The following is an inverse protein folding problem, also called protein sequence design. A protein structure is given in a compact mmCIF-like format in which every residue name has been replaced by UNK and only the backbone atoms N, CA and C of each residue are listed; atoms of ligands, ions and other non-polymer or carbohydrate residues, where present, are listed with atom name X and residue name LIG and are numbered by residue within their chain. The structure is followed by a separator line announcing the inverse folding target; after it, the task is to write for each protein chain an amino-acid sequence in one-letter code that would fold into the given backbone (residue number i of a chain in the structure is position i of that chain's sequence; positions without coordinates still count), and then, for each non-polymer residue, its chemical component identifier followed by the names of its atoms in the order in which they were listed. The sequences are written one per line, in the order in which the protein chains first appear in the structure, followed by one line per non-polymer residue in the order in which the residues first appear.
data_IF_734670154291
#
_entry.id   IF_734670154291
#
_cell.length_a   1.000
_cell.length_b   1.000
_cell.length_c   1.000
_cell.angle_alpha   90.00
_cell.angle_beta   90.00
_cell.angle_gamma   90.00
#
_symmetry.space_group_name_H-M   'P 1'
#
loop_
_entity.id
_entity.type
_entity.pdbx_description
1 polymer ?
#
# COMPACT_ATOMS: atom_id res chain seq x y z
N UNK A 1 -5.56 12.23 -13.04
CA UNK A 1 -5.97 11.41 -12.55
C UNK A 1 -7.11 11.06 -12.75
N UNK A 2 -7.07 9.68 -13.30
CA UNK A 2 -8.35 8.96 -13.86
C UNK A 2 -8.99 8.72 -12.29
N UNK A 3 -10.07 9.28 -11.75
CA UNK A 3 -10.91 9.12 -10.88
C UNK A 3 -11.43 7.35 -10.41
N UNK A 4 -11.48 6.89 -11.86
CA UNK A 4 -12.21 5.59 -11.90
C UNK A 4 -11.12 4.17 -11.55
N UNK A 5 -9.96 4.45 -11.15
CA UNK A 5 -8.80 3.65 -11.21
C UNK A 5 -8.78 2.48 -10.26
N UNK A 6 -9.46 1.74 -10.03
CA UNK A 6 -9.24 0.81 -8.44
C UNK A 6 -7.87 0.44 -8.24
N UNK A 7 -7.32 1.12 -6.67
CA UNK A 7 -6.11 0.63 -6.27
C UNK A 7 -5.95 -0.58 -5.19
N UNK A 8 -7.23 -0.97 -5.08
CA UNK A 8 -7.41 -2.18 -3.72
C UNK A 8 -8.32 -2.64 -4.32
N UNK A 9 -7.53 -4.29 -4.09
CA UNK A 9 -8.17 -5.22 -4.77
C UNK A 9 -8.66 -6.22 -3.75
N UNK A 10 -9.55 -7.00 -3.49
CA UNK A 10 -9.77 -8.29 -2.69
C UNK A 10 -9.79 -9.59 -3.69
N UNK A 11 -8.67 -10.40 -3.29
CA UNK A 11 -8.26 -11.82 -3.94
C UNK A 11 -9.11 -12.95 -3.47
N UNK A 12 -9.05 -14.50 -3.37
CA UNK A 12 -9.53 -15.14 -3.27
C UNK A 12 -9.01 -15.72 -2.38
N UNK A 13 -8.77 -16.21 -1.10
CA UNK A 13 -8.06 -16.52 0.18
C UNK A 13 -8.23 -15.79 0.78
N UNK A 14 -8.91 -14.34 0.95
CA UNK A 14 -8.84 -12.99 1.70
C UNK A 14 -7.71 -12.63 1.26
N UNK A 15 -6.58 -12.49 0.52
CA UNK A 15 -5.43 -11.62 0.57
C UNK A 15 -6.42 -10.34 -0.50
N UNK A 16 -5.70 -9.28 0.16
CA UNK A 16 -5.61 -7.90 -0.12
C UNK A 16 -4.39 -7.61 -1.43
N UNK A 17 -4.74 -6.80 -2.31
CA UNK A 17 -4.03 -5.73 -3.17
C UNK A 17 -3.53 -4.81 -3.16
N UNK A 18 -2.95 -3.75 -2.94
CA UNK A 18 -2.97 -2.64 -3.16
C UNK A 18 -1.93 -1.94 -4.25
N UNK A 19 -1.97 -0.89 -4.85
CA UNK A 19 -1.30 -0.76 -5.90
C UNK A 19 -0.70 0.47 -5.86
N UNK A 20 0.30 1.42 -6.32
CA UNK A 20 0.59 2.85 -6.66
C UNK A 20 1.60 2.60 -7.56
N UNK A 21 2.04 4.46 -8.45
CA UNK A 21 2.88 3.85 -9.61
C UNK A 21 1.82 4.14 -10.90
N UNK A 22 2.78 3.23 -11.93
CA UNK A 22 2.24 3.53 -13.21
C UNK A 22 0.71 3.78 -13.57
N UNK A 23 -0.22 4.01 -13.97
CA UNK A 23 -1.72 4.06 -14.35
C UNK A 23 -2.31 3.17 -15.49
N UNK A 24 -1.45 2.88 -16.73
CA UNK A 24 -1.63 2.21 -17.77
C UNK A 24 -0.42 1.41 -18.45
N UNK A 25 -0.31 0.71 -18.81
CA UNK A 25 0.70 -0.38 -19.83
C UNK A 25 0.09 -0.02 -21.20
N UNK A 26 0.83 0.49 -21.96
CA UNK A 26 0.63 0.76 -23.70
C UNK A 26 -0.72 1.53 -23.73
N UNK A 27 -1.59 2.71 -23.09
CA UNK A 27 -2.64 2.82 -22.79
C UNK A 27 -4.28 2.18 -22.34
N UNK A 28 -3.70 0.71 -22.10
CA UNK A 28 -4.80 0.05 -20.88
C UNK A 28 -4.50 -0.19 -19.66
N UNK A 29 -5.36 0.03 -19.04
CA UNK A 29 -5.26 0.39 -17.66
C UNK A 29 -4.47 -0.46 -16.70
N UNK A 30 -3.97 -0.61 -15.70
CA UNK A 30 -3.10 -1.48 -15.06
C UNK A 30 -4.19 -2.56 -14.24
N UNK A 31 -5.17 -1.54 -13.69
CA UNK A 31 -6.39 -2.04 -13.24
C UNK A 31 -6.52 -3.47 -14.20
N UNK A 32 -7.03 -3.48 -15.25
CA UNK A 32 -6.96 -4.91 -15.88
C UNK A 32 -6.27 -6.10 -16.05
N UNK A 33 -4.86 -5.68 -16.01
CA UNK A 33 -3.91 -6.51 -16.12
C UNK A 33 -4.25 -7.14 -14.04
N UNK A 34 -4.04 -6.61 -13.48
CA UNK A 34 -4.31 -6.87 -11.88
C UNK A 34 -5.50 -7.62 -11.90
N UNK A 35 -6.57 -7.82 -12.47
CA UNK A 35 -8.00 -8.27 -12.62
C UNK A 35 -7.65 -9.82 -12.78
N UNK A 36 -7.24 -9.23 -14.40
CA UNK A 36 -6.41 -11.22 -14.92
C UNK A 36 -5.64 -11.81 -14.13
N UNK A 37 -4.43 -10.99 -13.86
CA UNK A 37 -3.52 -11.76 -12.70
C UNK A 37 -4.47 -12.71 -11.26
N UNK A 38 -5.23 -11.66 -10.80
CA UNK A 38 -6.01 -12.44 -9.88
C UNK A 38 -6.90 -13.69 -9.91
N UNK A 39 -7.82 -13.07 -11.42
CA UNK A 39 -8.78 -13.90 -12.04
C UNK A 39 -7.81 -15.29 -12.29
N UNK A 40 -6.82 -15.72 -13.14
CA UNK A 40 -6.10 -15.92 -13.44
C UNK A 40 -5.41 -17.43 -12.91
N UNK A 41 -4.26 -16.57 -11.45
CA UNK A 41 -3.48 -16.83 -10.40
C UNK A 41 -3.93 -17.27 -9.27
N UNK A 42 -4.82 -16.43 -8.95
CA UNK A 42 -5.10 -16.41 -7.50
C UNK A 42 -6.55 -17.63 -7.34
N UNK A 43 -6.49 -18.34 -6.58
CA UNK A 43 -7.59 -18.99 -5.99
C UNK A 43 -7.72 -19.13 -4.55
N UNK A 44 -8.87 -19.98 -3.78
CA UNK A 44 -8.47 -20.30 -2.47
C UNK A 44 -7.64 -21.37 -2.29
N UNK A 45 -6.41 -21.96 -2.77
CA UNK A 45 -5.60 -22.40 -1.86
C UNK A 45 -4.12 -21.78 -2.44
N UNK A 46 -4.30 -20.67 -2.72
CA UNK A 46 -3.17 -19.79 -2.94
C UNK A 46 -2.53 -19.26 -1.74
N UNK A 47 -0.96 -19.80 -0.92
CA UNK A 47 -0.40 -19.29 -0.14
C UNK A 47 0.07 -17.46 -0.32
N UNK A 48 -0.41 -17.23 0.55
CA UNK A 48 0.06 -15.49 0.82
C UNK A 48 1.46 -15.42 0.26
N UNK A 49 1.92 -15.98 0.45
CA UNK A 49 3.96 -16.12 0.59
C UNK A 49 4.36 -15.47 -0.81
N UNK A 50 3.37 -16.37 -1.43
CA UNK A 50 4.19 -17.08 -2.42
C UNK A 50 3.70 -15.88 -4.04
N UNK A 51 2.35 -15.45 -4.00
CA UNK A 51 1.50 -13.63 -4.36
C UNK A 51 2.76 -12.65 -4.92
N UNK A 52 3.63 -12.38 -4.48
CA UNK A 52 4.73 -11.40 -4.60
C UNK A 52 5.57 -11.65 -5.64
N UNK A 53 5.79 -12.85 -5.43
CA UNK A 53 6.87 -13.47 -6.90
C UNK A 53 5.91 -13.73 -7.52
N UNK A 54 4.48 -14.30 -7.94
CA UNK A 54 3.91 -14.34 -8.47
C UNK A 54 3.51 -13.40 -9.96
N UNK A 55 3.17 -12.35 -8.43
CA UNK A 55 3.01 -10.87 -9.51
C UNK A 55 4.18 -10.40 -10.10
N UNK A 56 5.61 -10.50 -9.51
CA UNK A 56 6.25 -10.20 -10.72
C UNK A 56 6.78 -10.77 -11.66
N UNK A 57 6.67 -12.50 -11.86
CA UNK A 57 6.59 -12.97 -12.74
C UNK A 57 5.00 -12.70 -13.87
N UNK A 58 4.22 -12.42 -13.30
CA UNK A 58 3.09 -12.03 -14.30
C UNK A 58 3.36 -10.81 -15.01
N UNK A 59 3.69 -9.50 -14.03
CA UNK A 59 3.94 -8.75 -15.12
C UNK A 59 5.44 -8.38 -16.04
N UNK A 60 5.99 -9.63 -15.94
CA UNK A 60 7.33 -9.44 -16.42
C UNK A 60 6.91 -10.27 -17.90
N UNK A 61 5.90 -10.91 -18.05
CA UNK A 61 5.38 -11.23 -19.28
C UNK A 61 4.42 -10.48 -20.16
N UNK A 62 4.58 -9.37 -19.65
CA UNK A 62 3.69 -8.21 -20.50
C UNK A 62 4.86 -7.62 -21.51
N UNK A 63 4.19 -6.53 -22.50
CA UNK A 63 5.20 -5.98 -23.43
C UNK A 63 5.92 -4.88 -22.67
N UNK A 64 5.88 -4.25 -21.33
CA UNK A 64 6.39 -2.90 -20.69
C UNK A 64 5.98 -3.83 -19.39
N UNK A 65 7.31 -4.04 -18.63
CA UNK A 65 7.24 -3.73 -17.20
C UNK A 65 6.55 -2.49 -16.72
N UNK A 66 5.59 -2.41 -15.80
CA UNK A 66 5.46 -1.62 -14.76
C UNK A 66 6.65 -0.70 -13.91
N UNK A 67 6.68 0.57 -13.76
CA UNK A 67 7.16 0.83 -12.85
C UNK A 67 5.88 1.19 -11.35
N UNK A 68 5.60 0.01 -10.57
CA UNK A 68 4.52 -0.02 -9.95
C UNK A 68 4.61 -0.60 -8.54
N UNK A 69 4.52 -0.53 -7.14
CA UNK A 69 4.60 -0.74 -6.55
C UNK A 69 3.60 -1.67 -5.93
N UNK A 70 3.48 -2.38 -5.25
CA UNK A 70 2.28 -3.49 -4.48
C UNK A 70 2.58 -3.51 -3.02
N UNK A 71 1.31 -3.73 -2.17
CA UNK A 71 1.30 -3.98 -1.06
C UNK A 71 0.39 -5.58 -0.51
N UNK A 72 0.66 -6.26 -0.86
CA UNK A 72 -0.46 -7.62 -0.47
C UNK A 72 -0.44 -8.04 0.88
N UNK A 73 -1.16 -8.13 1.57
CA UNK A 73 -1.21 -8.02 3.01
C UNK A 73 -2.43 -9.58 2.69
N UNK A 74 -2.61 -10.45 3.93
CA UNK A 74 -3.47 -11.36 4.49
C UNK A 74 -3.01 -11.95 5.54
N UNK A 75 -3.33 -13.67 5.95
CA UNK A 75 -3.16 -14.16 7.02
C UNK A 75 -3.05 -15.77 6.79
N UNK A 76 -1.68 -16.09 7.02
CA UNK A 76 -1.88 -17.45 7.15
C UNK A 76 -1.47 -17.96 8.29
N UNK A 77 -2.36 -19.25 8.30
CA UNK A 77 -2.04 -20.43 9.89
C UNK A 77 -0.89 -21.25 9.91
N UNK A 78 -0.07 -20.40 11.15
CA UNK A 78 1.08 -21.27 11.62
C UNK A 78 0.76 -22.13 12.90
N UNK A 79 0.71 -23.25 12.58
CA UNK A 79 -0.27 -24.09 13.75
C UNK A 79 -1.41 -23.45 14.53
N UNK A 80 -1.90 -23.66 13.59
CA UNK A 80 -3.52 -23.15 13.64
C UNK A 80 -3.77 -21.57 14.20
N UNK A 81 -2.67 -21.19 14.44
CA UNK A 81 -2.60 -19.41 14.86
C UNK A 81 -2.44 -18.12 13.28
N UNK A 82 -3.64 -17.57 13.25
CA UNK A 82 -3.40 -16.39 12.34
C UNK A 82 -2.44 -15.81 12.27
N UNK A 83 -1.33 -15.96 11.36
CA UNK A 83 0.08 -15.12 11.27
C UNK A 83 -0.32 -14.35 10.08
N UNK A 84 -0.16 -12.52 10.52
CA UNK A 84 -0.62 -11.27 9.46
C UNK A 84 0.62 -11.81 8.58
N UNK A 85 0.89 -11.63 7.41
CA UNK A 85 1.70 -11.48 6.36
C UNK A 85 1.15 -10.03 5.43
N UNK A 86 2.28 -9.07 5.31
CA UNK A 86 2.80 -8.36 4.34
C UNK A 86 3.65 -7.91 4.11
N UNK A 87 3.78 -7.63 2.41
CA UNK A 87 4.61 -7.22 1.72
C UNK A 87 4.87 -6.21 0.99
N UNK A 88 5.57 -5.52 0.83
CA UNK A 88 5.43 -4.46 -0.23
C UNK A 88 6.80 -4.82 -1.30
N UNK A 89 6.55 -4.92 -2.28
CA UNK A 89 7.38 -4.93 -3.85
C UNK A 89 7.14 -3.75 -4.80
N UNK A 90 8.33 -4.27 -5.53
CA UNK A 90 8.36 -3.05 -7.21
C UNK A 90 8.48 -4.34 -8.34
N UNK A 91 7.42 -4.17 -9.11
CA UNK A 91 7.38 -5.09 -10.21
C UNK A 91 9.03 -4.61 -11.09
N UNK A 92 9.50 -3.36 -11.30
CA UNK A 92 10.12 -3.20 -12.03
C UNK A 92 11.57 -3.73 -11.73
N UNK A 93 11.96 -3.51 -10.61
CA UNK A 93 13.45 -3.82 -9.36
C UNK A 93 13.01 -5.23 -9.40
N UNK A 94 11.80 -6.25 -9.08
CA UNK A 94 12.25 -7.66 -9.26
C UNK A 94 12.77 -7.20 -7.17
N UNK A 95 12.02 -6.45 -6.57
CA UNK A 95 12.13 -6.89 -5.16
C UNK A 95 11.43 -6.49 -4.78
N UNK A 96 11.54 -7.72 -3.75
CA UNK A 96 10.30 -7.85 -2.24
C UNK A 96 10.96 -7.79 -0.50
N UNK A 97 10.02 -7.17 -0.30
CA UNK A 97 10.65 -6.70 1.52
C UNK A 97 9.18 -7.42 2.08
N UNK A 98 8.97 -8.42 2.92
CA UNK A 98 8.54 -8.68 3.94
C UNK A 98 8.23 -7.74 5.11
N UNK A 99 7.49 -7.34 5.05
CA UNK A 99 7.22 -6.56 6.48
C UNK A 99 7.22 -7.01 7.76
N UNK A 100 7.65 -6.31 8.80
CA UNK A 100 7.46 -7.14 10.11
C UNK A 100 6.30 -6.56 10.94
N UNK A 101 5.50 -8.07 11.35
CA UNK A 101 3.98 -7.29 12.12
C UNK A 101 3.99 -7.69 13.25
N UNK A 102 5.15 -8.09 13.62
CA UNK A 102 5.67 -8.39 15.20
C UNK A 102 4.96 -7.10 15.88
N UNK A 103 5.02 -5.72 15.77
CA UNK A 103 3.84 -4.52 16.39
C UNK A 103 3.42 -4.44 15.44
N UNK A 104 2.26 -3.85 16.11
CA UNK A 104 1.17 -2.70 15.51
C UNK A 104 2.19 -1.25 14.69
N UNK A 105 1.72 -0.94 13.47
CA UNK A 105 2.12 0.13 13.11
C UNK A 105 1.26 0.33 11.62
N UNK A 106 1.90 1.40 10.90
CA UNK A 106 1.21 1.45 9.68
C UNK A 106 2.00 1.82 8.68
N UNK A 107 1.78 1.01 7.19
CA UNK A 107 2.90 1.52 5.84
C UNK A 107 2.62 2.28 5.26
N UNK A 108 3.00 3.04 4.26
CA UNK A 108 2.13 3.68 3.45
C UNK A 108 2.73 3.91 1.78
N UNK A 109 2.83 4.45 0.99
CA UNK A 109 3.59 4.16 -0.44
C UNK A 109 2.82 5.17 -1.18
N UNK A 110 3.44 5.40 -2.56
CA UNK A 110 3.04 6.56 -3.20
C UNK A 110 3.14 7.91 -2.49
N UNK A 111 2.42 8.44 -3.04
CA UNK A 111 2.54 10.35 -2.33
C UNK A 111 3.15 10.30 -0.87
N UNK A 112 4.05 9.65 -0.41
CA UNK A 112 4.55 9.43 1.13
C UNK A 112 4.65 10.93 1.62
N UNK A 113 4.99 11.85 1.30
CA UNK A 113 5.42 13.28 1.96
C UNK A 113 4.92 13.99 2.83
N UNK A 114 3.69 13.89 2.37
CA UNK A 114 2.63 14.69 2.90
C UNK A 114 2.26 14.16 4.43
N UNK A 115 1.79 13.05 4.37
CA UNK A 115 2.43 11.94 5.73
C UNK A 115 3.35 11.64 6.89
N UNK A 116 4.51 11.53 5.75
CA UNK A 116 5.61 11.19 6.70
C UNK A 116 6.15 12.81 7.64
N UNK A 117 5.54 14.11 7.01
CA UNK A 117 5.57 15.07 7.60
C UNK A 117 4.95 15.87 8.42
N UNK A 118 4.00 14.63 8.67
CA UNK A 118 3.32 15.60 10.17
C UNK A 118 3.08 14.23 11.03
N UNK A 119 3.71 13.09 10.94
CA UNK A 119 4.28 12.05 11.76
C UNK A 119 5.31 11.59 12.21
N UNK A 120 6.11 11.49 11.09
CA UNK A 120 7.71 11.32 11.48
C UNK A 120 8.37 12.42 11.76
N UNK A 121 9.84 12.28 12.73
CA UNK A 121 10.77 13.10 12.75
C UNK A 121 11.06 14.18 11.47
N UNK A 122 10.79 15.28 11.76
CA UNK A 122 11.00 16.57 10.76
C UNK A 122 12.04 17.22 11.10
N UNK A 123 13.07 18.01 10.47
CA UNK A 123 14.15 18.52 10.61
C UNK A 123 13.81 19.79 9.76
N UNK A 124 14.35 21.05 10.64
CA UNK A 124 14.54 22.59 9.67
C UNK A 124 15.92 23.00 9.62
N UNK A 125 16.68 23.35 8.77
CA UNK A 125 17.65 23.99 9.29
C UNK A 125 17.80 25.91 8.92
N UNK A 126 18.71 25.96 9.86
CA UNK A 126 18.70 27.51 10.88
C UNK A 126 19.47 28.33 9.25
N UNK A 127 19.53 29.07 9.42
CA UNK A 127 20.23 30.38 8.96
C UNK A 127 21.46 29.89 8.89
N UNK A 128 22.26 29.51 9.82
CA UNK A 128 23.87 28.81 10.00
C UNK A 128 23.75 27.58 9.61
N UNK A 129 22.88 27.02 8.87
CA UNK A 129 22.55 25.75 8.29
C UNK A 129 22.67 24.24 9.71
N UNK A 130 22.69 24.61 10.72
CA UNK A 130 22.07 23.57 11.35
C UNK A 130 21.07 23.28 11.57
N UNK A 131 20.91 21.57 11.65
CA UNK A 131 19.36 20.72 12.25
C UNK A 131 19.52 20.92 13.15
N UNK A 132 17.77 21.57 13.01
CA UNK A 132 16.78 21.81 14.31
C UNK A 132 15.57 20.27 13.95
N UNK A 133 15.62 19.45 14.95
CA UNK A 133 14.32 18.88 15.18
C UNK A 133 13.52 19.37 15.53
N UNK A 134 12.40 18.99 14.65
CA UNK A 134 10.96 19.68 14.89
C UNK A 134 10.11 18.74 15.52
N UNK A 135 10.70 17.88 15.75
CA UNK A 135 9.69 16.13 16.60
C UNK A 135 9.09 15.72 15.90
N UNK A 136 8.70 14.32 16.37
CA UNK A 136 7.57 13.65 15.90
C UNK A 136 6.46 13.24 16.93
N UNK A 137 5.01 13.07 15.70
CA UNK A 137 3.82 12.88 16.50
C UNK A 137 3.93 11.21 16.72
N UNK A 138 3.94 10.87 18.28
CA UNK A 138 3.78 9.59 18.51
C UNK A 138 2.35 9.23 18.21
N UNK A 139 2.13 8.18 17.00
CA UNK A 139 1.34 7.46 17.39
C UNK A 139 0.98 6.12 18.36
N UNK A 140 0.20 6.25 18.92
CA UNK A 140 0.16 4.61 19.57
C UNK A 140 -0.64 3.89 19.12
N UNK A 141 -0.08 2.86 18.36
CA UNK A 141 -0.10 2.15 17.03
C UNK A 141 -1.01 1.10 17.93
N UNK A 142 -0.63 0.60 19.33
CA UNK A 142 -1.08 -0.62 20.11
C UNK A 142 -2.17 -0.70 20.79
N UNK A 143 -2.87 0.84 20.63
CA UNK A 143 -4.02 1.22 21.21
C UNK A 143 -5.09 1.42 20.20
N UNK A 144 -4.71 1.24 18.71
CA UNK A 144 -6.07 1.50 17.74
C UNK A 144 -6.76 0.58 17.90
N UNK A 145 -8.02 0.84 18.00
CA UNK A 145 -9.43 -0.11 17.59
C UNK A 145 -9.23 -0.44 16.08
N UNK A 146 -9.92 -1.61 15.60
CA UNK A 146 -10.60 -1.54 14.61
C UNK A 146 -10.81 -0.55 13.60
N UNK A 147 -11.90 0.44 14.00
CA UNK A 147 -12.09 1.46 13.45
C UNK A 147 -11.39 2.67 13.48
N UNK A 148 -10.50 2.66 14.74
CA UNK A 148 -9.41 3.48 14.49
C UNK A 148 -8.30 3.51 13.29
N UNK A 149 -7.91 2.37 12.71
CA UNK A 149 -7.13 2.06 12.18
C UNK A 149 -7.57 2.26 10.65
N UNK A 150 -9.24 2.19 10.45
CA UNK A 150 -9.68 2.28 9.22
C UNK A 150 -9.67 3.68 9.52
N UNK A 151 -9.84 4.57 10.07
CA UNK A 151 -10.13 6.27 9.72
C UNK A 151 -9.08 7.05 9.92
N UNK A 152 -7.87 5.95 10.64
CA UNK A 152 -6.54 6.84 9.93
C UNK A 152 -6.05 6.20 8.53
N UNK A 153 -6.36 5.57 8.28
CA UNK A 153 -6.20 4.74 6.71
C UNK A 153 -6.75 5.85 6.24
N UNK A 154 -7.95 6.58 6.03
CA UNK A 154 -8.58 7.78 5.39
C UNK A 154 -7.73 8.55 5.70
N UNK A 155 -8.12 9.20 6.86
CA UNK A 155 -6.94 10.24 7.13
C UNK A 155 -5.70 10.63 6.16
N UNK A 156 -4.78 9.93 5.80
CA UNK A 156 -3.89 9.68 5.83
C UNK A 156 -3.82 9.75 4.16
N UNK A 157 -4.54 9.20 3.53
CA UNK A 157 -4.92 9.73 2.19
C UNK A 157 -5.73 11.16 2.20
N UNK A 158 -6.91 11.31 2.51
CA UNK A 158 -7.20 12.71 2.68
C UNK A 158 -6.53 13.76 2.88
N UNK A 159 -5.58 13.75 3.60
CA UNK A 159 -4.63 14.96 4.08
C UNK A 159 -4.20 15.03 3.42
N UNK A 160 -3.19 14.38 2.23
CA UNK A 160 -2.60 14.07 1.34
C UNK A 160 -3.35 14.75 0.16
N UNK A 161 -4.44 14.04 -0.33
CA UNK A 161 -5.59 14.89 -1.37
C UNK A 161 -5.80 16.42 -1.25
N UNK A 162 -6.08 16.83 0.53
CA UNK A 162 -6.25 18.23 0.33
C UNK A 162 -4.79 19.27 0.61
N UNK A 163 -3.45 18.37 0.48
CA UNK A 163 -2.55 19.50 0.67
C UNK A 163 -1.85 19.05 -0.69
N UNK A 164 -2.24 18.25 -1.58
CA UNK A 164 -1.90 18.62 -3.10
C UNK A 164 -3.07 19.83 -3.34
N UNK A 165 -4.36 19.50 -3.24
CA UNK A 165 -5.26 20.68 -3.81
C UNK A 165 -4.94 21.99 -3.91
N UNK A 166 -4.04 22.03 -2.38
CA UNK A 166 -3.91 23.53 -2.04
C UNK A 166 -2.52 23.85 -2.65
N UNK A 167 -1.75 22.78 -3.22
CA UNK A 167 -0.12 23.06 -3.12
C UNK A 167 -0.17 23.67 -4.94
N UNK A 168 1.61 23.62 -5.64
CA UNK A 168 1.82 24.41 -6.66
C UNK A 168 1.84 22.70 -7.66
N UNK A 169 2.04 21.42 -6.78
CA UNK A 169 2.27 20.10 -7.52
C UNK A 169 0.98 20.21 -8.16
N UNK A 170 1.21 19.22 -8.74
CA UNK A 170 0.13 18.53 -10.04
C UNK A 170 -0.72 17.32 -8.99
N UNK A 171 -1.20 17.57 -9.09
CA UNK A 171 -2.50 16.51 -7.93
C UNK A 171 -2.16 15.30 -8.87
N UNK A 172 -2.07 14.37 -7.81
CA UNK A 172 -1.61 12.48 -8.33
C UNK A 172 -2.20 11.77 -7.74
N UNK A 173 -2.69 12.40 -6.27
CA UNK A 173 -3.81 11.69 -5.54
C UNK A 173 -5.02 13.02 -5.44
N UNK A 174 -6.45 11.56 -5.49
CA UNK A 174 -7.60 12.30 -5.81
C UNK A 174 -8.85 10.88 -5.82
N UNK A 175 -10.04 11.42 -6.29
CA UNK A 175 -10.88 10.85 -6.16
C UNK A 175 -11.49 9.75 -4.96
N UNK A 176 -12.47 9.02 -5.15
CA UNK A 176 -12.47 7.94 -3.92
C UNK A 176 -12.22 7.59 -3.04
N UNK A 177 -12.14 7.49 -1.45
CA UNK A 177 -11.18 7.28 -0.80
C UNK A 177 -11.73 5.22 -0.87
N UNK A 178 -10.72 4.38 -1.44
CA UNK A 178 -10.99 3.12 -1.25
C UNK A 178 -10.41 2.11 -0.15
N UNK A 179 -11.31 1.38 0.89
CA UNK A 179 -10.64 0.90 2.09
C UNK A 179 -11.14 -0.44 1.98
N UNK A 180 -10.17 -1.14 2.31
CA UNK A 180 -9.76 -3.05 2.21
C UNK A 180 -9.65 -3.94 3.60
N UNK A 181 -10.30 -4.06 4.26
CA UNK A 181 -10.14 -4.51 5.48
C UNK A 181 -9.83 -6.25 5.67
N UNK A 182 -8.73 -6.44 5.73
CA UNK A 182 -8.26 -7.76 5.88
C UNK A 182 -8.49 -8.35 7.55
N UNK A 183 -9.17 -9.68 7.45
CA UNK A 183 -8.93 -10.30 8.54
C UNK A 183 -8.89 -11.39 8.60
N UNK A 184 -8.61 -12.27 9.92
CA UNK A 184 -8.36 -14.02 9.88
C UNK A 184 -9.90 -14.05 10.07
N UNK A 185 -9.55 -15.49 9.23
CA UNK A 185 -10.88 -16.23 8.97
C UNK A 185 -10.69 -16.69 10.18
N UNK A 186 -12.35 -16.82 11.13
CA UNK A 186 -12.50 -17.72 12.20
C UNK A 186 -12.68 -18.91 12.01
N UNK A 187 -11.82 -19.76 13.11
CA UNK A 187 -11.98 -21.16 12.78
C UNK A 187 -13.40 -21.74 13.84
#
# INVERSE_FOLDING_TARGET
TTDTTNKVFLCPNNIGIATCGDASLDGVPITGYIESFIREHINQDTDIINVPQMLINYFHTTPKVPDTNFLVVGYRLENDIPSQQIFWLNVKDESILPIDTTFPGARWDGETQTLSKIIQNTYMRDEDGKEISLGETKVSWGLFTLQDAIDFAQYAVDVTIKTMHYSSVVETVGGPIDILVIKPERS
#
